data_IF_339808286573
#
_entry.id   IF_339808286573
#
_cell.length_a   1.000
_cell.length_b   1.000
_cell.length_c   1.000
_cell.angle_alpha   90.00
_cell.angle_beta   90.00
_cell.angle_gamma   90.00
#
_symmetry.space_group_name_H-M   'P 1'
#
loop_
_entity.id
_entity.type
_entity.pdbx_description
1 polymer ?
#
# COMPACT_ATOMS: atom_id res chain seq x y z
N UNK A 1 -1.58 23.02 -5.15
CA UNK A 1 -2.56 22.46 -4.46
C UNK A 1 -2.19 20.76 -4.31
N UNK A 2 -2.21 19.86 -5.78
CA UNK A 2 -1.60 18.58 -5.94
C UNK A 2 -0.24 18.33 -5.39
N UNK A 3 0.69 19.00 -5.72
CA UNK A 3 2.03 19.25 -5.61
C UNK A 3 2.30 18.59 -3.59
N UNK A 4 1.57 19.63 -2.79
CA UNK A 4 1.41 19.12 -1.68
C UNK A 4 0.74 18.54 -0.89
N UNK A 5 -0.55 17.67 -1.31
CA UNK A 5 -1.10 16.15 -1.20
C UNK A 5 0.13 15.37 -1.73
N UNK A 6 0.48 15.45 -2.71
CA UNK A 6 1.75 14.42 -3.14
C UNK A 6 2.46 14.75 -2.27
N UNK A 7 3.62 15.81 -1.76
CA UNK A 7 4.33 15.34 -0.44
C UNK A 7 4.18 15.20 0.79
N UNK A 8 2.24 15.38 1.31
CA UNK A 8 1.65 14.74 2.39
C UNK A 8 1.55 12.97 1.88
N UNK A 9 2.30 13.12 0.76
CA UNK A 9 1.96 11.16 0.61
C UNK A 9 0.05 10.90 -0.05
N UNK A 10 -0.91 11.99 0.02
CA UNK A 10 -1.69 11.64 -0.05
C UNK A 10 -1.74 11.77 -1.75
N UNK A 11 -1.64 10.79 -2.69
CA UNK A 11 -1.16 10.68 -3.61
C UNK A 11 -2.29 10.32 -4.52
N UNK A 12 -3.72 9.46 -4.19
CA UNK A 12 -5.01 9.55 -4.56
C UNK A 12 -5.94 10.97 -5.10
N UNK A 13 -6.17 11.82 -3.59
CA UNK A 13 -6.35 13.35 -3.73
C UNK A 13 -5.30 14.24 -4.58
N UNK A 14 -4.07 13.88 -4.96
CA UNK A 14 -3.23 14.32 -5.93
C UNK A 14 -3.56 14.12 -7.26
N UNK A 15 -3.78 13.06 -7.57
CA UNK A 15 -4.19 12.44 -8.87
C UNK A 15 -5.56 12.70 -9.08
N UNK A 16 -6.65 12.59 -8.79
CA UNK A 16 -7.85 13.49 -8.72
C UNK A 16 -7.67 14.91 -8.95
N UNK A 17 -6.84 15.76 -9.06
CA UNK A 17 -6.43 17.12 -9.15
C UNK A 17 -5.72 17.25 -10.37
N UNK A 18 -4.78 16.11 -10.55
CA UNK A 18 -3.92 16.25 -11.94
C UNK A 18 -5.07 15.45 -12.84
N UNK A 19 -5.65 14.78 -13.11
CA UNK A 19 -6.78 14.25 -13.54
C UNK A 19 -7.65 15.82 -14.27
N UNK A 20 -8.31 16.32 -13.12
CA UNK A 20 -9.11 17.75 -13.74
C UNK A 20 -7.79 18.98 -14.54
N UNK A 21 -6.80 18.57 -14.27
CA UNK A 21 -5.80 19.59 -14.95
C UNK A 21 -5.83 19.12 -16.14
N UNK A 22 -5.34 17.70 -16.58
CA UNK A 22 -5.32 17.06 -17.91
C UNK A 22 -6.42 16.73 -18.60
N UNK A 23 -7.71 16.65 -17.72
CA UNK A 23 -9.24 16.80 -18.69
C UNK A 23 -9.40 17.98 -19.07
N UNK A 24 -8.50 19.37 -18.41
CA UNK A 24 -9.62 20.84 -18.92
C UNK A 24 -8.37 21.27 -19.76
N UNK A 25 -6.91 20.55 -19.67
CA UNK A 25 -5.90 20.56 -20.38
C UNK A 25 -4.64 20.12 -20.68
N UNK A 26 -5.22 19.27 -22.04
CA UNK A 26 -4.42 17.73 -22.76
C UNK A 26 -3.17 18.07 -22.99
N UNK A 27 -3.08 18.89 -23.57
CA UNK A 27 -1.46 19.35 -23.85
C UNK A 27 -0.33 20.16 -22.42
N UNK A 28 -1.08 19.55 -21.61
CA UNK A 28 -0.35 19.99 -19.93
C UNK A 28 0.41 19.03 -19.82
N UNK A 29 2.09 18.93 -20.18
CA UNK A 29 2.65 17.94 -20.25
C UNK A 29 3.16 17.49 -18.22
N UNK A 30 3.19 18.63 -17.35
CA UNK A 30 3.30 18.55 -16.10
C UNK A 30 2.11 17.86 -15.40
N UNK A 31 0.72 18.15 -16.22
CA UNK A 31 -0.30 17.35 -15.75
C UNK A 31 0.09 15.72 -15.53
N UNK A 32 0.32 15.10 -16.63
CA UNK A 32 0.32 13.80 -16.89
C UNK A 32 1.77 13.55 -16.21
N UNK A 33 2.67 14.24 -15.89
CA UNK A 33 3.71 13.81 -14.82
C UNK A 33 3.46 13.42 -13.59
N UNK A 34 2.51 14.52 -12.73
CA UNK A 34 1.73 14.51 -11.74
C UNK A 34 0.90 13.24 -11.66
N UNK A 35 0.30 12.88 -12.84
CA UNK A 35 -0.26 11.56 -12.28
C UNK A 35 0.76 10.52 -12.70
N UNK A 36 1.94 10.03 -13.47
CA UNK A 36 2.40 9.59 -13.01
C UNK A 36 3.61 9.45 -11.38
N UNK A 37 3.58 10.49 -11.01
CA UNK A 37 4.28 10.57 -9.87
C UNK A 37 3.21 10.17 -8.57
N UNK A 38 2.57 10.36 -8.64
CA UNK A 38 1.35 9.77 -7.90
C UNK A 38 0.83 8.53 -7.88
N UNK A 39 1.03 7.42 -9.56
CA UNK A 39 0.83 6.10 -9.77
C UNK A 39 2.18 5.59 -9.05
N UNK A 40 2.96 5.80 -9.10
CA UNK A 40 4.83 5.27 -8.38
C UNK A 40 4.29 5.86 -7.06
N UNK A 41 3.97 6.46 -6.04
CA UNK A 41 3.67 7.18 -4.75
C UNK A 41 5.20 7.73 -4.92
N UNK A 42 5.24 8.78 -5.69
CA UNK A 42 6.98 9.57 -5.90
C UNK A 42 6.60 10.84 -4.80
N UNK A 43 7.87 10.65 -3.43
CA UNK A 43 7.85 11.35 -2.86
C UNK A 43 9.64 12.29 -3.12
N UNK A 44 9.90 13.46 -3.16
CA UNK A 44 11.37 14.02 -2.96
C UNK A 44 11.60 14.10 -1.45
N UNK A 45 12.29 13.56 -1.72
CA UNK A 45 13.10 13.67 0.14
C UNK A 45 14.63 13.98 0.18
N UNK A 46 15.25 14.32 0.64
CA UNK A 46 16.84 14.58 0.94
C UNK A 46 17.38 13.80 1.21
N UNK A 47 18.49 13.63 0.04
CA UNK A 47 19.52 12.32 0.74
C UNK A 47 20.73 12.82 2.11
N UNK A 48 21.43 12.39 1.87
CA UNK A 48 22.52 12.80 2.73
C UNK A 48 23.20 13.53 2.88
N UNK A 49 23.22 13.92 1.07
CA UNK A 49 24.23 14.69 0.82
C UNK A 49 22.94 16.72 1.12
N UNK A 50 21.71 16.02 1.16
CA UNK A 50 20.63 17.36 0.52
C UNK A 50 20.88 17.58 -0.54
N UNK A 51 20.85 16.63 -1.73
CA UNK A 51 20.21 17.00 -2.87
C UNK A 51 18.47 16.08 -2.90
N UNK A 52 17.35 16.37 -3.13
CA UNK A 52 16.21 15.79 -3.92
C UNK A 52 16.60 14.42 -4.56
N UNK A 53 15.74 13.27 -3.82
CA UNK A 53 15.98 12.21 -4.75
C UNK A 53 14.39 11.86 -4.47
N UNK A 54 13.82 10.69 -5.33
CA UNK A 54 12.58 10.48 -5.59
C UNK A 54 12.95 9.20 -4.46
N UNK A 55 11.89 9.29 -3.57
CA UNK A 55 11.47 7.77 -3.17
C UNK A 55 10.32 7.27 -3.33
N UNK A 56 9.98 5.98 -3.76
CA UNK A 56 8.73 5.54 -4.32
C UNK A 56 8.24 4.77 -2.53
N UNK A 57 6.66 5.11 -2.61
CA UNK A 57 5.86 4.65 -1.85
C UNK A 57 4.95 3.65 -2.02
N UNK A 58 4.93 3.11 -4.11
CA UNK A 58 4.17 2.52 -4.11
C UNK A 58 4.68 1.80 -5.33
N UNK A 59 5.03 0.46 -5.48
CA UNK A 59 6.01 -0.10 -6.28
C UNK A 59 5.03 -0.84 -7.15
N UNK A 60 5.23 -0.78 -8.44
CA UNK A 60 5.06 -1.53 -9.32
C UNK A 60 5.73 -2.53 -10.16
N UNK A 61 5.25 -3.44 -10.91
CA UNK A 61 5.95 -4.23 -11.59
C UNK A 61 5.81 -4.03 -13.00
N UNK A 62 4.94 -2.41 -13.28
CA UNK A 62 4.73 -1.65 -14.40
C UNK A 62 6.09 -1.09 -14.33
N UNK A 63 6.76 -0.41 -15.88
CA UNK A 63 8.02 0.41 -15.98
C UNK A 63 7.03 1.96 -16.59
N UNK A 64 7.60 2.65 -15.83
CA UNK A 64 7.25 4.23 -15.85
C UNK A 64 8.17 4.80 -16.78
N UNK A 65 8.39 4.12 -17.94
CA UNK A 65 9.18 4.45 -19.05
C UNK A 65 7.76 3.98 -20.50
N UNK A 66 7.15 3.03 -19.61
CA UNK A 66 6.07 2.08 -20.73
C UNK A 66 4.75 2.61 -20.27
N UNK A 67 5.00 3.11 -19.11
CA UNK A 67 3.00 4.32 -19.08
C UNK A 67 2.87 4.80 -20.40
N UNK A 68 1.21 4.84 -20.19
CA UNK A 68 0.42 5.71 -20.73
C UNK A 68 0.36 7.43 -21.27
N UNK A 69 1.02 7.50 -19.79
CA UNK A 69 1.07 9.53 -19.12
C UNK A 69 2.23 9.47 -19.58
N UNK A 70 3.43 8.44 -19.49
CA UNK A 70 4.24 9.20 -20.09
C UNK A 70 4.58 9.22 -20.96
N UNK A 71 3.92 8.56 -22.08
CA UNK A 71 4.11 8.80 -23.69
C UNK A 71 3.42 10.40 -23.80
N UNK A 72 2.51 10.68 -22.84
CA UNK A 72 1.69 11.97 -23.09
C UNK A 72 2.63 12.81 -22.77
N UNK A 73 3.52 12.97 -21.56
CA UNK A 73 4.44 13.83 -21.22
C UNK A 73 5.49 13.72 -22.12
N UNK A 74 5.97 12.95 -22.98
CA UNK A 74 6.73 13.01 -24.25
C UNK A 74 6.58 13.95 -25.32
N UNK A 75 4.82 13.51 -25.52
CA UNK A 75 4.83 14.35 -27.02
C UNK A 75 4.01 15.87 -26.48
N UNK A 76 3.62 15.68 -25.35
CA UNK A 76 3.50 17.08 -24.99
C UNK A 76 4.80 18.52 -24.11
N UNK A 77 5.87 18.07 -24.55
CA UNK A 77 6.78 18.28 -23.86
C UNK A 77 7.89 19.53 -25.05
N UNK A 78 7.97 20.32 -24.62
CA UNK A 78 8.93 20.35 -25.40
C UNK A 78 10.68 19.85 -25.29
N UNK A 79 11.75 20.24 -26.23
CA UNK A 79 12.90 19.01 -26.49
C UNK A 79 14.07 19.42 -25.13
N UNK A 80 13.63 20.46 -24.30
CA UNK A 80 14.53 20.73 -22.80
C UNK A 80 13.77 19.89 -21.73
N UNK A 81 12.73 20.38 -21.87
CA UNK A 81 11.46 19.65 -20.29
C UNK A 81 11.68 18.14 -20.63
N UNK A 82 11.53 17.65 -22.47
CA UNK A 82 11.62 16.35 -22.46
C UNK A 82 12.88 15.64 -22.18
N UNK A 83 13.83 16.32 -21.96
CA UNK A 83 15.05 15.74 -21.57
C UNK A 83 15.32 15.40 -19.92
N UNK A 84 14.73 16.54 -19.48
CA UNK A 84 14.44 16.49 -17.61
C UNK A 84 13.58 15.30 -17.00
N UNK A 85 12.31 15.27 -17.99
CA UNK A 85 11.28 13.84 -17.69
C UNK A 85 12.23 12.81 -17.76
N UNK A 86 12.64 12.06 -19.05
CA UNK A 86 13.30 11.55 -19.56
C UNK A 86 14.52 10.97 -18.38
N UNK A 87 15.06 12.07 -18.05
CA UNK A 87 16.41 11.37 -17.04
C UNK A 87 15.46 11.20 -15.66
N UNK A 88 14.54 11.86 -15.14
CA UNK A 88 13.80 11.54 -13.81
C UNK A 88 12.73 10.39 -13.78
N UNK A 89 12.55 10.24 -15.06
CA UNK A 89 12.11 9.19 -15.03
C UNK A 89 12.61 7.39 -14.99
N UNK A 90 14.15 7.66 -15.92
CA UNK A 90 14.85 6.82 -15.27
C UNK A 90 15.36 6.55 -13.77
N UNK A 91 15.75 7.88 -13.52
CA UNK A 91 16.48 7.67 -11.64
C UNK A 91 15.08 6.86 -11.14
N UNK A 92 13.33 6.84 -11.15
CA UNK A 92 12.60 6.07 -10.86
C UNK A 92 12.66 4.89 -11.10
N UNK A 93 13.11 4.33 -12.47
CA UNK A 93 13.21 3.29 -13.06
C UNK A 93 13.66 1.93 -12.10
N UNK A 94 15.19 3.08 -12.12
CA UNK A 94 16.29 2.21 -11.59
C UNK A 94 15.88 1.95 -9.98
N UNK A 95 15.18 2.96 -9.13
CA UNK A 95 14.83 2.80 -8.05
C UNK A 95 13.45 1.47 -7.92
N UNK A 96 12.73 1.78 -8.77
CA UNK A 96 11.78 0.50 -8.89
C UNK A 96 12.40 -0.43 -8.72
N UNK A 97 13.31 -1.18 -9.75
CA UNK A 97 13.98 -1.98 -10.28
C UNK A 97 14.62 -2.72 -9.25
N UNK A 98 15.65 -1.79 -8.30
CA UNK A 98 16.19 -2.39 -6.75
C UNK A 98 15.26 -2.56 -6.07
N UNK A 99 13.89 -2.45 -5.85
CA UNK A 99 13.11 -2.39 -4.56
C UNK A 99 12.48 -3.66 -5.27
N UNK A 100 12.32 -3.71 -6.18
CA UNK A 100 11.66 -5.03 -6.80
C UNK A 100 12.48 -6.25 -6.23
N UNK A 101 13.95 -6.62 -6.64
CA UNK A 101 14.66 -7.10 -6.15
C UNK A 101 15.02 -7.29 -4.74
N UNK A 102 14.55 -7.02 -4.04
CA UNK A 102 14.77 -6.65 -2.20
C UNK A 102 13.56 -7.17 -2.16
N UNK A 103 12.27 -6.95 -2.96
CA UNK A 103 11.14 -7.36 -2.30
C UNK A 103 10.66 -9.33 -3.02
N UNK A 104 11.60 -9.78 -3.90
CA UNK A 104 11.73 -10.58 -4.60
C UNK A 104 12.62 -11.86 -3.83
N UNK A 105 13.48 -10.87 -2.97
CA UNK A 105 14.58 -11.77 -1.48
C UNK A 105 14.09 -12.26 -0.49
N UNK A 106 13.07 -11.51 -0.11
CA UNK A 106 12.13 -11.76 1.01
C UNK A 106 10.89 -13.11 0.94
N UNK A 107 11.02 -13.70 2.23
CA UNK A 107 10.02 -14.36 2.19
C UNK A 107 8.65 -14.15 2.12
N UNK A 108 7.73 -14.98 1.88
CA UNK A 108 6.04 -14.72 2.04
C UNK A 108 5.71 -14.40 2.99
N UNK A 109 4.88 -14.08 3.44
CA UNK A 109 3.81 -13.32 4.17
C UNK A 109 2.93 -14.67 4.02
N UNK A 110 1.63 -15.05 4.77
CA UNK A 110 0.37 -15.30 4.84
C UNK A 110 -0.59 -14.23 5.30
N UNK A 111 0.19 -13.53 6.32
CA UNK A 111 -1.02 -12.52 6.32
C UNK A 111 -0.59 -11.22 6.83
N UNK A 112 -1.34 -10.23 6.24
CA UNK A 112 -0.90 -8.86 6.48
C UNK A 112 -1.65 -8.26 7.46
N UNK A 113 -0.76 -7.69 8.48
CA UNK A 113 -2.18 -6.19 9.66
C UNK A 113 -1.81 -5.15 9.29
N UNK A 114 -2.58 -4.37 8.36
CA UNK A 114 -2.83 -2.94 8.42
C UNK A 114 -3.62 -2.60 9.22
N UNK A 115 -3.01 -1.03 10.28
CA UNK A 115 -3.62 -0.45 11.48
C UNK A 115 -2.47 0.57 11.43
N UNK A 116 -3.38 1.99 12.29
CA UNK A 116 -2.89 3.09 12.45
C UNK A 116 -1.86 2.71 13.66
N UNK A 117 -0.48 2.79 13.62
CA UNK A 117 0.18 2.73 14.15
C UNK A 117 0.41 3.50 15.83
N UNK A 118 0.46 5.07 15.20
CA UNK A 118 0.37 6.16 15.87
C UNK A 118 -0.68 6.68 15.80
N UNK A 119 -1.10 7.87 16.63
CA UNK A 119 -2.09 9.44 16.02
C UNK A 119 -1.01 10.14 15.74
N UNK A 120 -2.16 11.53 15.32
CA UNK A 120 -1.07 12.62 15.52
C UNK A 120 -0.35 13.57 16.08
N UNK A 121 -0.08 12.96 17.25
CA UNK A 121 0.67 13.21 18.27
C UNK A 121 2.08 12.49 18.44
N UNK A 122 1.73 11.28 17.97
CA UNK A 122 2.85 10.03 17.89
C UNK A 122 2.51 9.65 18.92
N UNK A 123 1.55 9.39 19.59
CA UNK A 123 1.43 8.66 20.07
C UNK A 123 0.72 7.16 19.94
N UNK A 124 0.78 5.77 20.60
CA UNK A 124 0.24 4.69 20.40
C UNK A 124 -1.60 4.48 20.53
N UNK A 125 -1.52 4.24 18.93
CA UNK A 125 -3.25 4.37 19.17
C UNK A 125 -3.95 2.96 19.72
N UNK A 126 -5.25 2.64 20.12
CA UNK A 126 -5.91 1.62 20.97
C UNK A 126 -5.79 0.54 19.64
N UNK A 127 -5.62 0.72 18.48
CA UNK A 127 -5.34 -0.31 17.66
C UNK A 127 -4.28 -1.02 17.51
N UNK A 128 -3.27 -0.40 17.74
CA UNK A 128 -2.20 -0.60 18.52
C UNK A 128 -1.57 -1.88 19.06
N UNK A 129 -2.37 -1.67 20.04
CA UNK A 129 -2.15 -2.80 20.87
C UNK A 129 -3.20 -4.13 20.44
N UNK A 130 -3.95 -4.16 20.09
CA UNK A 130 -4.70 -4.92 19.28
C UNK A 130 -4.21 -5.93 18.24
N UNK A 131 -3.46 -4.48 17.32
CA UNK A 131 -2.84 -5.31 16.44
C UNK A 131 -1.28 -6.09 17.17
N UNK A 132 -0.86 -6.03 18.03
CA UNK A 132 0.21 -6.42 18.79
C UNK A 132 0.17 -7.43 19.25
N UNK A 133 -1.25 -8.07 19.86
CA UNK A 133 -1.57 -8.88 20.39
C UNK A 133 -2.40 -9.94 19.39
N UNK A 134 -3.02 -10.00 18.11
CA UNK A 134 -3.12 -10.71 17.03
C UNK A 134 -2.09 -10.90 16.48
N UNK A 135 -0.91 -10.11 16.52
CA UNK A 135 0.40 -10.38 15.80
C UNK A 135 1.09 -11.75 17.10
N UNK A 136 0.94 -11.96 18.08
CA UNK A 136 1.29 -12.90 18.65
C UNK A 136 0.42 -13.81 18.86
N UNK A 137 -0.77 -13.95 19.08
CA UNK A 137 -1.27 -15.19 18.78
C UNK A 137 -1.23 -16.04 17.38
N UNK A 138 -0.78 -15.14 16.13
CA UNK A 138 -0.89 -15.54 14.85
C UNK A 138 0.26 -16.53 14.63
N UNK A 139 1.77 -15.16 14.85
CA UNK A 139 2.86 -16.04 14.59
C UNK A 139 2.84 -17.21 15.70
N UNK A 140 2.39 -17.21 16.86
CA UNK A 140 1.96 -18.38 17.81
C UNK A 140 1.71 -19.48 17.13
N UNK A 141 0.47 -19.48 16.37
CA UNK A 141 0.17 -20.53 15.58
C UNK A 141 0.70 -20.40 14.53
N UNK A 142 2.11 -20.60 14.44
CA UNK A 142 3.04 -20.78 13.00
C UNK A 142 3.03 -19.74 11.61
N UNK A 143 1.78 -18.90 11.66
CA UNK A 143 1.47 -17.82 10.67
C UNK A 143 3.41 -17.15 10.45
N UNK A 144 3.23 -16.54 9.49
CA UNK A 144 4.25 -15.10 9.20
C UNK A 144 3.38 -14.49 8.66
N UNK A 145 3.82 -13.38 9.76
CA UNK A 145 2.38 -12.38 9.89
C UNK A 145 3.52 -10.71 9.53
N UNK A 146 2.93 -10.28 8.94
CA UNK A 146 3.67 -9.04 8.46
C UNK A 146 2.94 -7.74 9.68
N UNK A 147 3.45 -7.37 10.43
CA UNK A 147 3.39 -6.09 11.21
C UNK A 147 4.58 -5.23 11.11
N UNK A 148 4.17 -3.61 10.50
CA UNK A 148 4.83 -2.59 10.45
C UNK A 148 5.77 -2.78 11.38
N UNK A 149 5.69 -2.47 12.24
CA UNK A 149 6.08 -2.25 13.70
C UNK A 149 7.19 -3.09 13.80
N UNK A 150 6.86 -4.22 13.70
CA UNK A 150 7.83 -5.88 13.83
C UNK A 150 8.56 -5.66 12.70
N UNK A 151 8.19 -5.88 11.51
CA UNK A 151 9.32 -5.80 10.73
C UNK A 151 10.08 -5.10 9.72
N UNK A 152 9.59 -3.56 10.40
CA UNK A 152 10.29 -2.63 9.46
C UNK A 152 11.00 -1.65 10.67
N UNK A 153 11.05 -2.61 12.19
CA UNK A 153 11.88 -2.14 12.65
C UNK A 153 13.14 -1.69 12.61
N UNK A 154 14.16 -0.46 12.75
CA UNK A 154 15.13 -0.18 12.24
C UNK A 154 15.19 0.05 11.09
N UNK A 155 14.59 -0.18 9.88
CA UNK A 155 14.56 0.43 8.93
C UNK A 155 14.25 2.44 8.55
N UNK A 156 14.58 3.03 7.55
CA UNK A 156 14.23 4.16 7.31
C UNK A 156 13.38 4.02 6.67
N UNK A 157 12.14 5.34 6.34
CA UNK A 157 10.78 5.51 6.48
C UNK A 157 11.33 5.28 4.61
N UNK A 158 12.10 5.37 3.96
CA UNK A 158 12.67 5.81 2.35
C UNK A 158 12.86 4.55 2.15
N UNK A 159 13.18 3.14 2.97
CA UNK A 159 13.70 2.21 2.77
C UNK A 159 12.14 1.10 3.30
N UNK A 160 11.43 1.53 3.25
CA UNK A 160 9.92 0.45 4.01
C UNK A 160 9.48 0.10 2.65
N UNK A 161 9.20 0.63 1.41
CA UNK A 161 8.54 0.22 0.75
C UNK A 161 8.73 -0.78 0.04
N UNK A 162 9.80 -1.94 -0.48
CA UNK A 162 10.08 -3.29 -0.67
C UNK A 162 9.60 -4.29 0.03
N UNK A 163 9.29 -3.84 1.50
CA UNK A 163 9.09 -5.05 2.41
C UNK A 163 7.73 -4.85 2.23
N UNK A 164 6.77 -3.91 2.45
CA UNK A 164 5.32 -3.54 2.32
C UNK A 164 5.16 -4.13 1.08
N UNK A 165 5.49 -3.53 -0.16
CA UNK A 165 4.99 -4.84 -1.34
C UNK A 165 5.30 -5.68 -0.92
N UNK A 166 6.75 -6.50 -0.90
CA UNK A 166 6.74 -8.18 -0.64
C UNK A 166 5.68 -8.55 -0.18
N UNK A 167 4.87 -7.92 1.36
CA UNK A 167 4.42 -8.58 2.02
C UNK A 167 2.94 -8.36 1.67
N UNK A 168 2.45 -6.97 0.82
CA UNK A 168 1.25 -7.21 0.34
C UNK A 168 0.62 -7.99 -1.22
N UNK A 169 1.45 -7.85 -1.79
CA UNK A 169 1.88 -9.47 -2.62
C UNK A 169 1.76 -10.81 -2.62
N UNK A 170 2.37 -10.86 -1.16
CA UNK A 170 2.65 -12.66 -0.77
C UNK A 170 1.11 -13.17 0.68
N UNK A 171 1.09 -11.91 1.10
CA UNK A 171 -0.32 -12.54 2.12
C UNK A 171 -1.04 -12.97 1.52
N UNK A 172 -2.08 -13.86 1.69
CA UNK A 172 -2.95 -14.08 1.38
C UNK A 172 -4.33 -13.75 2.44
N UNK A 173 -4.06 -12.91 3.18
CA UNK A 173 -5.18 -12.36 4.13
C UNK A 173 -4.31 -11.13 4.49
N UNK A 174 -5.78 -10.01 4.31
CA UNK A 174 -4.80 -8.39 5.28
C UNK A 174 -5.83 -8.87 5.92
N UNK A 175 -5.61 -8.06 7.50
CA UNK A 175 -6.66 -7.83 8.54
C UNK A 175 -6.36 -6.35 8.42
N UNK A 176 -7.94 -5.92 7.93
CA UNK A 176 -7.24 -4.12 8.50
C UNK A 176 -8.23 -3.66 9.78
N UNK A 177 -7.47 -3.54 10.78
CA UNK A 177 -8.01 -2.72 11.99
C UNK A 177 -8.04 -1.64 12.41
N UNK A 178 -9.54 -0.86 12.81
CA UNK A 178 -9.89 -0.11 13.53
C UNK A 178 -10.62 0.12 14.16
N UNK A 179 -10.64 1.00 15.16
CA UNK A 179 -11.42 1.47 16.26
C UNK A 179 -12.00 2.95 16.11
N UNK A 180 -11.78 3.45 15.02
CA UNK A 180 -12.37 5.20 14.44
C UNK A 180 -12.20 5.35 13.22
N UNK A 181 -12.77 5.79 12.45
CA UNK A 181 -12.67 6.55 11.46
C UNK A 181 -11.34 6.63 10.76
N UNK A 182 -10.57 7.55 12.09
CA UNK A 182 -9.38 7.65 11.36
C UNK A 182 -8.26 6.54 11.05
N UNK A 183 -8.36 5.49 12.03
CA UNK A 183 -7.75 4.51 11.76
C UNK A 183 -7.58 3.33 10.43
N UNK A 184 -9.09 3.71 9.88
CA UNK A 184 -8.83 3.63 8.13
C UNK A 184 -8.39 4.67 7.30
N UNK A 185 -8.69 5.63 7.74
CA UNK A 185 -8.61 6.88 6.55
C UNK A 185 -7.30 7.67 6.78
N UNK A 186 -6.78 7.18 7.63
CA UNK A 186 -5.09 7.49 8.01
C UNK A 186 -4.61 7.00 6.46
N UNK A 187 -3.68 8.18 5.72
CA UNK A 187 -2.86 8.31 4.33
C UNK A 187 -1.96 6.92 4.27
N UNK A 188 -1.55 6.41 4.96
CA UNK A 188 -0.96 5.02 4.85
C UNK A 188 -1.48 3.61 5.12
N UNK A 189 -2.49 3.79 6.22
CA UNK A 189 -3.49 2.86 6.11
C UNK A 189 -4.22 2.61 5.03
N UNK A 190 -4.94 3.62 4.58
CA UNK A 190 -5.74 3.74 3.23
C UNK A 190 -4.96 3.36 1.76
N UNK A 191 -3.31 3.36 1.96
CA UNK A 191 -2.48 2.80 0.57
C UNK A 191 -2.12 1.64 0.39
N UNK A 192 -2.25 0.90 1.87
CA UNK A 192 -2.26 -0.71 1.87
C UNK A 192 -3.26 -1.29 1.97
N UNK A 193 -4.58 -0.68 2.56
CA UNK A 193 -5.77 -1.55 2.15
C UNK A 193 -6.28 -1.53 0.93
N UNK A 194 -6.33 -0.59 -0.41
CA UNK A 194 -6.12 0.04 -1.33
C UNK A 194 -5.85 -0.81 -2.05
N UNK A 195 -4.38 -0.89 -2.16
CA UNK A 195 -3.51 -1.40 -2.90
C UNK A 195 -3.91 -2.80 -2.74
N UNK A 196 -4.03 -3.61 -1.40
CA UNK A 196 -4.30 -4.90 -1.46
C UNK A 196 -5.40 -5.33 -2.35
N UNK A 197 -6.65 -4.56 -2.01
CA UNK A 197 -8.18 -4.52 -2.68
C UNK A 197 -8.02 -4.88 -4.02
N UNK A 198 -6.81 -3.91 -4.90
CA UNK A 198 -6.48 -4.16 -6.27
C UNK A 198 -6.11 -5.69 -6.80
N UNK A 199 -5.40 -5.83 -5.70
CA UNK A 199 -4.73 -7.48 -5.65
C UNK A 199 -5.66 -8.31 -5.71
N UNK A 200 -6.52 -8.33 -4.48
CA UNK A 200 -7.00 -9.50 -4.53
C UNK A 200 -8.48 -9.20 -5.63
N UNK A 201 -8.49 -8.39 -5.95
CA UNK A 201 -9.26 -8.21 -7.78
C UNK A 201 -9.01 -9.05 -8.52
N UNK A 202 -8.14 -9.49 -8.59
CA UNK A 202 -7.17 -9.97 -9.25
C UNK A 202 -6.30 -11.17 -8.94
N UNK A 203 -6.78 -11.51 -8.19
CA UNK A 203 -6.18 -12.99 -6.85
C UNK A 203 -7.31 -13.44 -6.34
N UNK A 204 -7.84 -14.11 -6.64
CA UNK A 204 -9.11 -15.12 -5.80
C UNK A 204 -9.06 -15.65 -4.35
N UNK A 205 -7.43 -16.02 -4.19
CA UNK A 205 -6.67 -16.34 -3.05
C UNK A 205 -7.09 -15.68 -2.21
N UNK A 206 -6.92 -13.84 -2.26
CA UNK A 206 -6.32 -12.76 -1.27
C UNK A 206 -7.68 -12.73 -0.64
N UNK A 207 -8.03 -11.89 0.00
CA UNK A 207 -9.19 -11.69 1.03
C UNK A 207 -8.94 -10.46 1.80
N UNK A 208 -9.32 -9.36 1.95
CA UNK A 208 -9.19 -8.84 2.79
C UNK A 208 -10.26 -8.91 3.89
N UNK A 209 -9.97 -8.49 5.30
CA UNK A 209 -11.21 -8.64 6.26
C UNK A 209 -11.00 -7.56 7.35
N UNK A 210 -12.22 -6.59 7.16
CA UNK A 210 -12.38 -5.45 7.82
C UNK A 210 -12.47 -5.76 9.65
N UNK A 211 -11.45 -5.59 10.51
CA UNK A 211 -11.42 -6.06 11.45
C UNK A 211 -12.00 -4.90 12.41
N UNK A 212 -13.19 -4.33 12.70
CA UNK A 212 -13.34 -3.28 13.96
C UNK A 212 -13.89 -3.16 15.19
N UNK A 213 -13.55 -2.74 16.33
CA UNK A 213 -14.78 -2.32 17.74
C UNK A 213 -15.19 -0.96 17.68
N UNK A 214 -16.02 -1.19 18.47
CA UNK A 214 -16.98 -0.03 18.28
C UNK A 214 -16.76 1.37 17.29
N UNK A 215 -17.05 0.91 16.19
CA UNK A 215 -16.78 1.79 15.10
C UNK A 215 -18.38 2.24 14.96
N UNK A 216 -18.84 2.83 14.51
CA UNK A 216 -19.94 3.49 13.72
C UNK A 216 -19.77 3.17 12.56
N UNK A 217 -20.89 2.41 11.95
CA UNK A 217 -21.04 1.84 10.46
C UNK A 217 -21.02 3.25 9.45
N UNK A 218 -21.37 4.44 9.62
CA UNK A 218 -20.41 5.69 8.97
C UNK A 218 -19.16 5.71 8.95
N UNK A 219 -18.31 5.39 9.54
CA UNK A 219 -16.73 5.78 9.83
C UNK A 219 -16.23 4.08 9.15
N UNK A 220 -16.82 3.36 8.66
CA UNK A 220 -16.32 2.03 7.87
C UNK A 220 -15.95 2.45 6.33
N UNK A 221 -14.56 2.30 5.99
CA UNK A 221 -14.77 2.29 4.59
C UNK A 221 -15.72 2.14 3.29
N UNK A 222 -16.14 2.70 2.67
CA UNK A 222 -17.53 2.04 1.72
C UNK A 222 -17.12 0.38 1.24
N UNK A 223 -16.00 0.85 0.56
CA UNK A 223 -14.91 0.01 -0.11
C UNK A 223 -15.16 -1.32 0.79
N UNK A 224 -15.39 -1.43 1.59
CA UNK A 224 -15.31 -2.88 2.57
C UNK A 224 -17.05 -3.29 2.45
N UNK A 225 -17.58 -2.41 1.91
CA UNK A 225 -18.92 -3.13 1.68
C UNK A 225 -19.10 -4.23 0.78
N UNK A 226 -19.87 -5.02 1.52
CA UNK A 226 -19.91 -6.65 1.20
C UNK A 226 -18.93 -7.63 1.44
N UNK A 227 -17.81 -6.87 1.89
CA UNK A 227 -16.36 -8.20 2.45
C UNK A 227 -17.09 -8.99 4.12
N UNK A 228 -16.79 -9.59 4.42
CA UNK A 228 -16.75 -10.36 5.75
C UNK A 228 -15.93 -9.34 6.30
N UNK A 229 -16.79 -9.44 7.41
CA UNK A 229 -16.08 -8.49 8.83
C UNK A 229 -15.72 -9.20 10.07
N UNK A 230 -14.99 -8.76 10.69
CA UNK A 230 -14.84 -9.38 12.29
C UNK A 230 -14.65 -8.18 13.06
N UNK A 231 -15.55 -8.71 14.49
CA UNK A 231 -15.99 -7.61 15.43
C UNK A 231 -14.86 -8.20 16.63
N UNK A 232 -13.63 -7.22 16.91
CA UNK A 232 -12.67 -7.28 17.90
C UNK A 232 -13.38 -6.95 19.14
N UNK A 233 -12.83 -7.62 19.83
CA UNK A 233 -12.93 -7.20 21.56
C UNK A 233 -13.39 -8.25 22.52
N UNK A 234 -13.96 -9.50 21.87
CA UNK A 234 -14.15 -11.14 22.91
C UNK A 234 -13.71 -12.08 22.62
N UNK A 235 -13.34 -12.96 23.08
CA UNK A 235 -12.70 -14.23 22.91
C UNK A 235 -12.65 -15.06 21.99
N UNK A 236 -14.52 -15.04 21.07
CA UNK A 236 -14.50 -15.71 20.09
C UNK A 236 -13.45 -15.20 18.95
N UNK A 237 -13.62 -13.75 18.98
CA UNK A 237 -13.03 -12.84 17.45
C UNK A 237 -11.72 -13.53 17.34
N UNK A 238 -10.55 -14.45 17.87
CA UNK A 238 -9.15 -15.05 17.73
C UNK A 238 -10.16 -15.91 16.79
N UNK A 239 -10.82 -16.84 17.51
CA UNK A 239 -11.25 -18.11 16.36
C UNK A 239 -12.13 -17.60 15.39
N UNK A 240 -12.73 -16.97 15.21
CA UNK A 240 -13.21 -16.11 13.88
C UNK A 240 -12.71 -15.99 12.95
N UNK A 241 -11.26 -14.92 13.01
CA UNK A 241 -9.99 -14.64 12.43
C UNK A 241 -9.68 -15.97 11.64
N UNK A 242 -9.00 -16.79 12.90
CA UNK A 242 -8.49 -18.20 12.68
C UNK A 242 -9.73 -19.22 11.92
N UNK A 243 -10.94 -19.19 12.00
CA UNK A 243 -11.68 -20.04 10.62
C UNK A 243 -11.48 -19.15 9.81
N UNK A 244 -11.57 -17.92 9.03
CA UNK A 244 -11.96 -17.44 7.86
C UNK A 244 -10.11 -17.56 7.34
N UNK A 245 -9.17 -17.26 8.20
CA UNK A 245 -7.81 -17.63 7.72
C UNK A 245 -7.72 -19.11 7.23
N UNK A 246 -8.19 -20.04 7.97
CA UNK A 246 -8.14 -21.66 7.55
C UNK A 246 -8.94 -21.63 6.24
N UNK A 247 -9.80 -21.12 6.10
CA UNK A 247 -11.18 -21.54 4.90
C UNK A 247 -9.77 -20.79 3.46
N UNK A 248 -9.56 -19.48 3.52
CA UNK A 248 -8.65 -19.01 2.17
C UNK A 248 -7.66 -20.10 2.25
N UNK A 249 -6.79 -20.36 3.11
CA UNK A 249 -5.46 -21.54 2.81
C UNK A 249 -6.07 -22.67 2.61
N UNK A 250 -7.29 -23.36 3.05
CA UNK A 250 -7.66 -24.36 2.54
C UNK A 250 -8.35 -24.35 1.07
N UNK A 251 -8.96 -23.35 0.21
CA UNK A 251 -9.00 -23.06 -0.85
C UNK A 251 -7.42 -22.85 -1.64
N UNK A 252 -6.58 -22.92 -1.38
CA UNK A 252 -5.42 -22.64 -1.74
C UNK A 252 -4.99 -24.05 -2.32
N UNK A 253 -5.17 -24.80 -1.44
CA UNK A 253 -4.57 -26.46 -1.42
C UNK A 253 -5.10 -27.63 -2.41
N UNK A 254 -6.45 -26.79 -2.42
CA UNK A 254 -7.30 -27.49 -3.61
C UNK A 254 -6.79 -27.26 -4.85
N UNK A 255 -6.11 -26.04 -5.14
CA UNK A 255 -6.28 -25.23 -6.34
C UNK A 255 -5.02 -25.04 -7.03
N UNK A 256 -4.02 -25.95 -6.27
CA UNK A 256 -2.81 -26.51 -6.56
C UNK A 256 -2.99 -27.90 -7.43
N UNK A 257 -2.44 -27.41 -8.90
CA UNK A 257 -2.25 -28.94 -9.11
C UNK A 257 -0.83 -29.78 -8.44
N UNK A 258 -1.16 -31.01 -8.54
CA UNK A 258 -0.53 -31.99 -7.90
C UNK A 258 1.18 -31.76 -8.89
N UNK A 259 1.99 -31.92 -8.33
CA UNK A 259 3.02 -31.80 -8.71
C UNK A 259 3.39 -33.04 -9.26
N UNK A 260 3.37 -33.02 -11.15
CA UNK A 260 4.43 -34.47 -11.99
C UNK A 260 5.15 -34.52 -11.24
#
# INVERSE_FOLDING_TARGET
>A
RAGRLRFNCDFDKAAGIYNTITDSYTEEAEGYWGLILCKYGIEYADNASGKKVPVCHRISYDSVMDDEDFELVMENSDSESRAIFREEAKIIEENRKKYIQIAESEQPYDIYISYRAKDDNGDKTAVSEIAGHLYNKLTSARYRVFLSEAALKGKKQSDCEPYIYSALNSANVMLALGTSYDDYNNVWVKNEWNRYLEIAEKNKNKCLIPCYKDVDEYDIPKEFAGLKVCQLGNDDTFNNIMAEIADVVKQESVNQPAPE
#
